data_IF_144826057307
#
_entry.id   IF_144826057307
#
_cell.length_a   1.000
_cell.length_b   1.000
_cell.length_c   1.000
_cell.angle_alpha   90.00
_cell.angle_beta   90.00
_cell.angle_gamma   90.00
#
_symmetry.space_group_name_H-M   'P 1'
#
loop_
_entity.id
_entity.type
_entity.pdbx_description
1 polymer ?
#
# COMPACT_ATOMS: atom_id res chain seq x y z
N UNK A 1 8.02 20.09 8.60
CA UNK A 1 6.62 19.53 9.73
C UNK A 1 6.26 19.07 8.67
N UNK A 2 5.56 17.68 9.61
CA UNK A 2 4.67 16.35 8.41
C UNK A 2 3.67 16.87 8.85
N UNK A 3 2.76 16.40 7.70
CA UNK A 3 1.31 16.61 7.53
C UNK A 3 0.67 15.42 7.51
N UNK A 4 0.14 14.45 8.16
CA UNK A 4 0.05 13.30 8.20
C UNK A 4 -1.79 13.34 7.60
N UNK A 5 -2.10 12.82 6.62
CA UNK A 5 -3.55 12.59 5.77
C UNK A 5 -4.12 11.30 5.77
N UNK A 6 -4.80 11.05 6.57
CA UNK A 6 -5.78 9.92 6.37
C UNK A 6 -7.27 9.67 6.76
N UNK A 7 -7.44 9.23 5.57
CA UNK A 7 -8.90 8.33 5.29
C UNK A 7 -9.47 7.69 6.06
N UNK A 8 -10.15 7.45 6.94
CA UNK A 8 -11.11 6.97 8.09
C UNK A 8 -12.30 6.56 7.92
N UNK A 9 -12.75 5.24 8.58
CA UNK A 9 -14.17 4.64 8.30
C UNK A 9 -14.60 5.38 9.73
N UNK A 10 -14.20 5.50 10.24
CA UNK A 10 -15.09 6.55 11.63
C UNK A 10 -15.29 7.95 11.64
N UNK A 11 -16.04 8.56 12.54
CA UNK A 11 -16.23 9.63 12.35
C UNK A 11 -15.23 10.88 12.98
N UNK A 12 -14.32 10.01 14.10
CA UNK A 12 -12.91 10.37 14.17
C UNK A 12 -11.88 9.48 14.08
N UNK A 13 -10.56 10.07 14.50
CA UNK A 13 -9.88 9.26 14.58
C UNK A 13 -9.93 8.17 15.79
N UNK A 14 -9.06 7.22 15.88
CA UNK A 14 -8.96 6.22 16.95
C UNK A 14 -7.97 7.19 18.06
N UNK A 15 -8.21 7.52 19.36
CA UNK A 15 -7.27 7.82 20.03
C UNK A 15 -5.93 6.85 20.39
N UNK A 16 -6.01 6.02 20.35
CA UNK A 16 -4.86 4.74 20.50
C UNK A 16 -3.56 5.25 19.46
N UNK A 17 -4.59 5.26 18.04
CA UNK A 17 -3.82 5.58 17.17
C UNK A 17 -3.02 7.12 17.09
N UNK A 18 -3.97 7.91 17.34
CA UNK A 18 -3.71 9.27 17.85
C UNK A 18 -2.27 9.19 18.80
N UNK A 19 -2.65 8.73 19.84
CA UNK A 19 -1.55 8.43 21.15
C UNK A 19 -0.39 7.86 20.11
N UNK A 20 -0.27 6.67 19.67
CA UNK A 20 0.49 6.37 19.12
C UNK A 20 1.80 7.00 17.80
N UNK A 21 0.74 7.92 17.16
CA UNK A 21 1.34 9.02 16.30
C UNK A 21 2.23 9.97 17.41
N UNK A 22 1.44 10.66 18.14
CA UNK A 22 2.37 11.79 19.26
C UNK A 22 3.35 10.84 19.95
N UNK A 23 3.39 9.84 19.87
CA UNK A 23 4.52 8.88 20.78
C UNK A 23 5.77 8.66 20.34
N UNK A 24 5.82 8.44 19.02
CA UNK A 24 6.19 7.91 17.90
C UNK A 24 7.17 8.68 17.18
N UNK A 25 6.36 10.10 16.65
CA UNK A 25 6.71 10.68 15.04
C UNK A 25 8.29 11.49 15.30
N UNK A 26 8.31 11.91 16.31
CA UNK A 26 9.62 12.48 16.66
C UNK A 26 10.10 13.76 16.28
N UNK A 27 8.95 14.53 15.25
CA UNK A 27 9.44 15.87 14.89
C UNK A 27 8.04 16.35 14.78
N UNK A 28 8.22 17.82 14.69
CA UNK A 28 6.41 18.80 14.56
C UNK A 28 6.11 18.36 13.32
N UNK A 29 4.54 18.19 13.72
CA UNK A 29 3.69 17.23 12.63
C UNK A 29 2.38 18.06 12.75
N UNK A 30 1.36 17.85 11.88
CA UNK A 30 -0.11 18.10 11.93
C UNK A 30 -1.13 16.76 11.80
N UNK A 31 -2.19 16.06 12.01
CA UNK A 31 -3.11 15.34 11.24
C UNK A 31 -4.31 16.02 10.90
N UNK A 32 -4.21 15.26 9.35
CA UNK A 32 -5.33 15.74 8.47
C UNK A 32 -6.83 14.15 8.40
N UNK A 33 -7.26 14.75 9.62
CA UNK A 33 -8.08 13.24 9.24
C UNK A 33 -9.50 13.63 8.25
N UNK A 34 -9.47 13.18 7.40
CA UNK A 34 -10.93 12.65 6.28
C UNK A 34 -11.76 11.86 6.93
N UNK A 35 -13.10 12.15 7.64
CA UNK A 35 -14.04 11.20 8.25
C UNK A 35 -14.91 11.20 6.97
N UNK A 36 -14.69 9.61 6.38
CA UNK A 36 -15.05 8.90 5.47
C UNK A 36 -16.37 7.79 5.82
N UNK A 37 -16.67 7.74 7.14
CA UNK A 37 -17.69 6.89 7.51
C UNK A 37 -18.91 6.90 6.84
N UNK A 38 -19.23 7.55 6.25
CA UNK A 38 -20.72 7.47 5.65
C UNK A 38 -19.80 7.10 3.87
N UNK A 39 -18.51 6.71 3.52
CA UNK A 39 -18.42 6.74 2.45
C UNK A 39 -18.64 7.81 0.96
N UNK A 40 -18.51 8.59 1.38
CA UNK A 40 -18.98 9.93 0.67
C UNK A 40 -17.56 10.35 -0.67
N UNK A 41 -16.63 9.43 0.19
CA UNK A 41 -15.02 9.84 -1.21
C UNK A 41 -14.85 8.32 -1.73
N UNK A 42 -14.00 8.66 -2.21
CA UNK A 42 -13.10 7.53 -2.75
C UNK A 42 -11.41 7.53 -2.00
N UNK A 43 -10.42 7.08 -1.90
CA UNK A 43 -9.39 7.47 -1.55
C UNK A 43 -8.54 8.46 -2.37
N UNK A 44 -8.60 8.40 -3.81
CA UNK A 44 -8.57 9.65 -4.35
C UNK A 44 -8.43 11.09 -3.92
N UNK A 45 -9.93 11.33 -3.76
CA UNK A 45 -10.36 12.72 -3.54
C UNK A 45 -10.56 12.49 -1.59
N UNK A 46 -10.29 11.79 -1.02
CA UNK A 46 -9.95 11.87 0.28
C UNK A 46 -8.55 12.19 0.56
N UNK A 47 -8.00 11.43 -0.23
CA UNK A 47 -6.03 12.02 -0.04
C UNK A 47 -5.87 13.35 -0.70
N UNK A 48 -6.74 13.70 -1.77
CA UNK A 48 -6.00 15.32 -2.43
C UNK A 48 -7.14 16.17 -1.75
N UNK A 49 -7.86 16.18 -1.02
CA UNK A 49 -8.91 16.60 -0.04
C UNK A 49 -7.52 16.85 0.88
N UNK A 50 -7.17 15.96 1.97
CA UNK A 50 -6.34 16.16 2.65
C UNK A 50 -5.20 16.86 2.62
N UNK A 51 -4.66 16.67 1.04
CA UNK A 51 -3.17 17.12 0.97
C UNK A 51 -3.43 18.95 0.91
N UNK A 52 -4.44 19.67 0.19
CA UNK A 52 -4.98 20.60 -0.12
C UNK A 52 -5.22 21.63 1.45
N UNK A 53 -5.29 20.61 2.09
CA UNK A 53 -5.33 21.26 3.49
C UNK A 53 -4.37 21.57 4.68
N UNK A 54 -3.11 20.50 4.40
CA UNK A 54 -1.74 20.02 4.73
C UNK A 54 -1.26 21.62 4.71
N UNK A 55 -0.35 21.77 6.16
CA UNK A 55 0.63 22.68 5.88
C UNK A 55 2.28 22.72 5.87
N UNK A 56 2.28 21.41 6.21
CA UNK A 56 3.67 20.56 6.17
C UNK A 56 4.36 20.61 5.04
N UNK A 57 5.64 20.58 4.69
CA UNK A 57 6.10 20.43 3.79
C UNK A 57 6.53 19.09 3.31
N UNK A 58 6.35 18.04 4.18
CA UNK A 58 6.40 16.59 4.22
C UNK A 58 5.14 16.25 4.15
N UNK A 59 4.15 15.78 3.07
CA UNK A 59 2.94 14.92 3.07
C UNK A 59 3.22 13.84 3.52
N UNK A 60 2.38 13.15 4.02
CA UNK A 60 2.27 11.50 4.73
C UNK A 60 1.00 11.40 4.30
N UNK A 61 0.45 9.86 3.87
CA UNK A 61 -0.21 9.37 3.41
C UNK A 61 -0.19 8.04 4.09
N UNK A 62 -1.47 8.22 4.90
CA UNK A 62 -1.44 6.41 5.75
C UNK A 62 -3.45 5.76 6.11
N UNK A 63 -3.04 4.82 6.15
CA UNK A 63 -4.57 3.92 6.86
C UNK A 63 -4.71 4.23 8.13
N UNK A 64 -5.92 3.93 8.66
CA UNK A 64 -6.08 4.11 10.01
C UNK A 64 -6.00 2.87 11.03
N UNK A 65 -5.91 1.57 10.56
CA UNK A 65 -5.37 0.71 11.09
C UNK A 65 -3.76 -0.04 10.74
N UNK A 66 -2.78 1.01 11.10
CA UNK A 66 -1.44 0.71 11.79
C UNK A 66 -1.03 1.25 12.74
N UNK A 67 0.14 0.61 12.87
CA UNK A 67 0.81 0.86 14.44
C UNK A 67 2.46 1.10 14.37
N UNK A 68 3.18 1.99 14.25
CA UNK A 68 4.25 3.19 14.39
C UNK A 68 4.92 2.21 15.75
N UNK A 69 6.35 1.44 15.62
CA UNK A 69 6.60 1.02 16.48
C UNK A 69 8.07 1.65 16.65
N UNK A 70 8.82 2.28 15.64
CA UNK A 70 9.64 3.14 15.36
C UNK A 70 9.65 4.29 16.17
N UNK A 71 10.55 4.62 17.20
CA UNK A 71 10.48 6.24 17.38
C UNK A 71 11.24 6.99 16.74
N UNK A 72 10.27 8.49 16.72
CA UNK A 72 11.28 8.98 15.60
C UNK A 72 11.06 9.08 13.69
N UNK A 73 10.43 8.19 13.65
CA UNK A 73 10.13 7.90 12.07
C UNK A 73 9.64 9.26 11.73
N UNK A 74 8.91 9.88 11.99
CA UNK A 74 8.67 11.25 11.32
C UNK A 74 9.69 12.08 10.65
N UNK A 75 11.01 12.04 11.47
CA UNK A 75 12.11 13.01 11.22
C UNK A 75 12.97 11.80 10.66
N UNK A 76 12.78 10.83 10.33
CA UNK A 76 13.55 9.67 9.58
C UNK A 76 12.74 10.00 7.42
N UNK A 77 11.22 10.31 8.03
CA UNK A 77 10.57 10.23 6.67
C UNK A 77 10.94 11.82 6.49
N UNK A 78 11.10 12.70 7.15
CA UNK A 78 11.08 14.06 6.59
C UNK A 78 12.83 14.11 5.62
N UNK A 79 13.85 13.74 6.38
CA UNK A 79 14.95 13.47 6.01
C UNK A 79 15.22 12.99 4.90
N UNK A 80 14.51 11.42 4.40
CA UNK A 80 14.11 10.89 3.14
C UNK A 80 14.10 11.70 2.18
N UNK A 81 12.66 11.54 2.36
CA UNK A 81 11.57 12.95 1.49
C UNK A 81 12.66 14.33 1.11
N UNK A 82 13.44 15.03 1.33
CA UNK A 82 14.33 16.16 1.58
C UNK A 82 15.24 15.46 0.77
N UNK A 83 16.00 14.11 1.10
CA UNK A 83 17.14 13.86 0.02
C UNK A 83 16.87 13.34 -0.90
N UNK A 84 16.01 12.66 -1.39
CA UNK A 84 15.54 12.28 -2.54
C UNK A 84 14.32 13.25 -3.22
N UNK A 85 13.71 13.94 -3.06
CA UNK A 85 12.60 14.64 -3.56
C UNK A 85 11.22 13.95 -4.13
N UNK A 86 11.09 12.47 -3.94
CA UNK A 86 10.45 11.39 -4.25
C UNK A 86 9.45 11.23 -3.34
N UNK A 87 9.04 9.87 -3.86
CA UNK A 87 7.94 9.13 -2.92
C UNK A 87 9.12 8.16 -1.73
N UNK A 88 8.69 8.05 -0.84
CA UNK A 88 9.09 7.30 0.19
C UNK A 88 8.17 6.59 1.15
N UNK A 89 8.02 4.89 0.97
CA UNK A 89 7.78 4.09 1.78
C UNK A 89 7.95 2.92 2.53
N UNK A 90 7.52 2.04 3.37
CA UNK A 90 8.15 1.07 3.91
C UNK A 90 8.31 -0.12 3.28
N UNK A 91 7.25 -0.85 2.37
CA UNK A 91 7.73 -1.93 1.55
C UNK A 91 6.95 -1.98 -0.11
N UNK A 92 8.04 -2.10 -1.19
CA UNK A 92 7.11 -2.06 -2.45
C UNK A 92 7.99 -3.19 -3.06
N UNK A 93 8.28 -2.91 -3.88
CA UNK A 93 9.31 -3.49 -5.63
C UNK A 93 9.54 -2.84 -6.33
N UNK A 94 11.34 -3.24 -6.74
CA UNK A 94 11.97 -2.78 -7.56
C UNK A 94 11.42 -3.02 -9.18
N UNK A 95 10.96 -3.61 -9.09
CA UNK A 95 10.13 -4.10 -10.94
C UNK A 95 8.28 -4.13 -10.92
N UNK A 96 8.08 -3.48 -11.71
CA UNK A 96 6.48 -3.10 -12.57
C UNK A 96 6.35 -3.66 -13.93
N UNK A 97 6.03 -5.27 -13.75
CA UNK A 97 5.80 -5.80 -15.06
C UNK A 97 5.24 -5.41 -15.98
N UNK A 98 4.84 -5.89 -17.19
CA UNK A 98 4.12 -5.24 -18.04
C UNK A 98 3.07 -5.85 -18.14
N UNK A 99 2.07 -5.95 -17.29
CA UNK A 99 0.89 -6.73 -16.88
C UNK A 99 -0.15 -5.51 -15.91
N UNK A 100 -1.00 -5.72 -15.32
CA UNK A 100 -1.48 -5.53 -14.86
C UNK A 100 -0.86 -6.37 -13.04
N UNK A 101 -0.58 -4.91 -12.79
CA UNK A 101 0.81 -5.21 -11.18
C UNK A 101 0.05 -4.65 -10.55
N UNK A 102 0.58 -5.25 -9.13
CA UNK A 102 0.44 -4.36 -8.00
C UNK A 102 2.27 -4.52 -7.44
N UNK A 103 1.80 -4.14 -6.31
CA UNK A 103 3.38 -3.92 -5.66
C UNK A 103 4.01 -5.51 -5.03
N UNK A 104 3.27 -6.40 -5.02
CA UNK A 104 3.48 -8.09 -4.69
C UNK A 104 3.71 -8.58 -5.88
N UNK A 105 3.51 -8.35 -6.95
CA UNK A 105 3.82 -9.18 -8.34
C UNK A 105 4.76 -9.64 -9.05
N UNK A 106 5.61 -8.66 -8.81
CA UNK A 106 7.15 -9.05 -9.06
C UNK A 106 7.77 -9.66 -8.41
N UNK A 107 9.11 -10.52 -8.45
CA UNK A 107 9.68 -11.44 -7.07
C UNK A 107 10.50 -10.25 -6.69
N UNK A 108 11.23 -8.68 -6.88
CA UNK A 108 11.68 -8.09 -6.07
C UNK A 108 11.39 -6.92 -5.33
N UNK A 109 10.71 -7.57 -4.45
CA UNK A 109 9.99 -7.07 -2.99
C UNK A 109 11.14 -6.29 -2.42
N UNK A 110 11.50 -5.53 -1.74
CA UNK A 110 11.88 -4.07 -0.72
C UNK A 110 11.70 -4.18 0.75
N UNK A 111 11.55 -4.09 1.84
CA UNK A 111 11.34 -3.46 2.65
C UNK A 111 10.68 -4.55 3.82
N UNK A 112 10.75 -3.78 4.96
CA UNK A 112 9.95 -4.60 6.07
C UNK A 112 8.47 -4.22 6.63
N UNK A 113 7.55 -5.02 6.93
CA UNK A 113 6.29 -5.05 7.42
C UNK A 113 5.63 -6.16 8.16
N UNK A 114 5.36 -6.16 9.50
CA UNK A 114 4.38 -7.00 9.73
C UNK A 114 2.91 -6.64 10.01
N UNK A 115 2.00 -7.60 9.33
CA UNK A 115 0.73 -7.68 9.35
C UNK A 115 0.07 -8.89 10.51
N UNK A 116 -0.99 -8.29 10.15
CA UNK A 116 -2.26 -9.17 10.90
C UNK A 116 -2.74 -10.22 9.82
N UNK A 117 -2.74 -11.27 9.18
CA UNK A 117 -3.05 -12.15 8.15
C UNK A 117 -4.18 -13.53 9.05
N UNK A 118 -5.50 -13.32 9.03
CA UNK A 118 -6.11 -14.11 8.95
C UNK A 118 -6.42 -14.87 11.01
N UNK A 119 -5.86 -13.76 11.74
CA UNK A 119 -5.24 -13.59 13.28
C UNK A 119 -4.44 -14.43 13.21
N UNK A 120 -3.33 -14.31 12.22
CA UNK A 120 -1.48 -14.67 12.29
C UNK A 120 -0.80 -13.56 12.35
N UNK A 121 0.23 -12.79 13.26
CA UNK A 121 1.07 -12.19 13.15
C UNK A 121 2.16 -12.75 12.22
N UNK A 122 2.62 -11.89 11.18
CA UNK A 122 3.39 -12.69 10.38
C UNK A 122 4.65 -11.08 10.08
N UNK A 123 5.41 -11.35 10.19
CA UNK A 123 6.79 -10.04 9.85
C UNK A 123 7.14 -11.28 8.17
N UNK A 124 7.07 -9.95 7.17
CA UNK A 124 7.54 -10.45 5.63
C UNK A 124 8.80 -9.08 5.94
N UNK A 125 10.05 -10.10 6.08
CA UNK A 125 11.16 -9.28 5.40
C UNK A 125 11.69 -9.51 4.19
N UNK A 126 12.01 -8.31 3.07
CA UNK A 126 12.38 -8.80 1.66
C UNK A 126 13.60 -8.14 1.77
N UNK A 127 14.44 -7.75 2.80
CA UNK A 127 15.62 -6.89 2.20
C UNK A 127 16.55 -7.90 1.68
N UNK A 128 17.21 -7.24 0.70
CA UNK A 128 18.32 -8.03 -0.32
C UNK A 128 19.11 -8.64 0.75
N UNK A 129 19.55 -10.25 0.33
CA UNK A 129 20.43 -10.67 1.19
C UNK A 129 21.81 -10.13 0.87
N UNK A 130 22.70 -9.77 1.77
CA UNK A 130 23.84 -9.01 1.25
C UNK A 130 24.76 -9.77 2.54
N UNK A 131 26.18 -9.56 1.99
CA UNK A 131 27.44 -9.95 2.91
C UNK A 131 27.56 -9.57 4.31
N UNK A 132 27.85 -10.41 5.51
CA UNK A 132 27.50 -9.73 6.92
C UNK A 132 28.68 -8.52 6.91
N UNK A 133 29.19 -8.53 5.93
CA UNK A 133 30.20 -7.26 6.29
C UNK A 133 30.27 -6.02 5.94
N UNK A 134 28.71 -6.09 4.78
CA UNK A 134 28.28 -4.64 4.21
C UNK A 134 27.49 -4.12 5.16
N UNK A 135 27.49 -2.55 5.52
CA UNK A 135 26.08 -2.01 6.26
C UNK A 135 25.24 -2.06 5.20
N UNK A 136 24.14 -2.61 5.81
CA UNK A 136 22.68 -2.61 5.36
C UNK A 136 22.56 -1.25 5.09
N UNK A 137 21.86 -0.75 3.79
CA UNK A 137 21.47 0.10 3.28
C UNK A 137 20.20 0.40 3.69
N UNK A 138 19.97 1.58 4.66
CA UNK A 138 18.54 1.96 4.85
C UNK A 138 17.27 2.27 3.97
N UNK A 139 17.89 2.78 2.77
CA UNK A 139 16.86 2.81 1.40
C UNK A 139 17.10 1.97 0.42
N UNK A 140 16.09 1.51 -0.38
CA UNK A 140 16.16 0.93 -1.49
C UNK A 140 15.90 2.04 -2.76
N UNK A 141 16.09 2.12 -4.17
CA UNK A 141 14.85 2.56 -4.82
C UNK A 141 13.92 0.84 -5.32
N UNK A 142 13.11 2.22 -5.57
CA UNK A 142 11.76 1.16 -6.38
C UNK A 142 10.89 1.80 -7.20
N UNK A 143 10.17 0.88 -7.53
CA UNK A 143 9.13 1.56 -8.66
C UNK A 143 7.57 1.96 -8.19
N UNK A 144 7.43 1.30 -7.37
CA UNK A 144 6.03 1.48 -6.35
C UNK A 144 6.67 1.18 -4.65
N UNK A 145 5.55 1.26 -3.87
CA UNK A 145 4.85 1.45 -2.22
C UNK A 145 3.86 0.90 -2.26
N UNK A 146 3.53 0.07 -0.83
CA UNK A 146 2.15 -0.04 -0.18
C UNK A 146 1.91 1.46 -0.17
N UNK A 147 0.39 1.10 -0.09
CA UNK A 147 -0.57 1.95 0.33
C UNK A 147 -0.95 2.49 2.11
N UNK A 148 -0.39 1.78 2.63
CA UNK A 148 -0.70 1.65 3.95
C UNK A 148 0.05 2.72 4.43
N UNK A 149 1.41 3.17 4.31
CA UNK A 149 1.88 4.11 4.43
C UNK A 149 3.03 4.77 3.32
N UNK A 150 2.72 6.14 2.85
CA UNK A 150 4.18 6.59 1.98
C UNK A 150 3.89 8.10 2.12
N UNK A 151 5.16 9.08 2.36
CA UNK A 151 5.43 10.49 2.19
C UNK A 151 5.85 10.68 1.00
N UNK A 152 5.81 12.12 0.52
CA UNK A 152 6.32 12.96 -0.26
C UNK A 152 6.47 14.44 -0.11
N UNK A 153 7.40 15.12 -0.73
CA UNK A 153 7.21 16.52 -0.88
C UNK A 153 5.85 17.11 -1.43
N UNK A 154 5.50 18.03 -0.48
CA UNK A 154 4.13 18.82 -0.94
C UNK A 154 4.81 19.43 -2.06
N UNK A 155 6.22 19.83 -2.96
CA UNK A 155 6.25 20.35 -4.13
C UNK A 155 6.19 19.33 -5.46
N UNK A 156 6.73 18.03 -5.05
CA UNK A 156 5.91 17.11 -5.73
C UNK A 156 4.50 16.66 -6.24
N UNK A 157 3.54 17.00 -5.26
CA UNK A 157 2.13 16.83 -4.47
C UNK A 157 1.71 18.05 -5.61
N UNK A 158 2.58 19.66 -6.09
CA UNK A 158 2.29 20.35 -6.65
C UNK A 158 1.96 19.77 -7.99
N UNK A 159 3.08 19.22 -8.83
CA UNK A 159 2.82 18.27 -9.94
C UNK A 159 2.38 16.93 -10.42
N UNK A 160 1.84 16.44 -9.20
CA UNK A 160 1.60 15.21 -9.42
C UNK A 160 0.39 14.82 -8.19
N UNK A 161 -0.67 14.25 -8.63
CA UNK A 161 -2.17 14.28 -7.60
C UNK A 161 -2.89 12.59 -7.60
N UNK A 162 -3.69 12.40 -6.92
CA UNK A 162 -4.07 11.32 -6.67
C UNK A 162 -5.10 11.47 -7.47
N UNK A 163 -4.97 10.56 -9.28
CA UNK A 163 -6.01 10.76 -10.32
C UNK A 163 -7.84 9.95 -10.14
N UNK A 164 -8.48 10.88 -9.64
CA UNK A 164 -9.94 10.84 -9.08
C UNK A 164 -10.66 10.94 -10.24
N UNK A 165 -10.13 11.05 -11.46
CA UNK A 165 -10.85 10.64 -12.33
C UNK A 165 -10.99 9.53 -13.68
N UNK A 166 -10.11 9.14 -13.59
CA UNK A 166 -9.60 7.52 -13.75
C UNK A 166 -10.11 6.22 -12.65
N UNK A 167 -10.28 6.93 -11.70
CA UNK A 167 -10.42 5.63 -10.56
C UNK A 167 -11.48 6.25 -9.53
N UNK A 168 -12.09 5.70 -8.85
CA UNK A 168 -13.22 5.61 -8.48
C UNK A 168 -13.46 4.63 -7.02
N UNK A 169 -12.69 3.72 -6.78
CA UNK A 169 -12.48 3.10 -5.68
C UNK A 169 -11.02 3.44 -4.82
N UNK A 170 -10.87 2.13 -3.62
CA UNK A 170 -9.90 2.47 -2.58
C UNK A 170 -8.36 1.77 -3.06
N UNK A 171 -8.35 1.16 -4.09
CA UNK A 171 -6.98 0.39 -4.74
C UNK A 171 -6.16 1.20 -5.64
N UNK A 172 -5.23 0.69 -5.79
CA UNK A 172 -3.58 1.18 -7.33
C UNK A 172 -3.34 2.90 -6.78
N UNK A 173 -4.12 3.41 -6.16
CA UNK A 173 -3.78 4.65 -5.55
C UNK A 173 -1.85 5.27 -5.45
N UNK A 174 -1.66 4.10 -4.61
CA UNK A 174 0.12 4.12 -4.46
C UNK A 174 0.62 3.57 -5.62
N UNK A 175 0.40 2.93 -6.13
CA UNK A 175 1.00 2.64 -7.55
C UNK A 175 1.27 3.39 -9.05
N UNK A 176 -0.53 3.91 -8.70
CA UNK A 176 -0.57 5.19 -9.64
C UNK A 176 0.54 6.39 -9.42
N UNK A 177 0.36 6.86 -8.40
CA UNK A 177 0.89 8.23 -8.16
C UNK A 177 2.53 7.86 -7.98
N UNK A 178 2.76 6.76 -7.73
CA UNK A 178 4.29 6.59 -7.99
C UNK A 178 4.56 6.31 -9.64
N UNK A 179 4.05 5.63 -10.15
CA UNK A 179 4.37 5.68 -11.57
C UNK A 179 4.00 7.23 -12.15
N UNK A 180 3.23 8.20 -11.71
CA UNK A 180 3.31 9.48 -12.05
C UNK A 180 4.47 10.33 -11.74
N UNK A 181 5.40 9.94 -10.15
CA UNK A 181 6.25 10.34 -9.96
C UNK A 181 7.43 9.85 -10.88
N UNK A 182 7.27 8.71 -11.09
CA UNK A 182 8.54 7.90 -12.23
C UNK A 182 8.54 8.49 -13.95
N UNK A 183 7.38 9.22 -14.17
CA UNK A 183 7.22 9.31 -15.83
C UNK A 183 7.61 10.43 -15.44
N UNK A 184 7.69 11.60 -14.50
CA UNK A 184 7.91 12.95 -14.08
C UNK A 184 9.77 13.10 -13.94
N UNK A 185 10.21 11.93 -13.45
CA UNK A 185 12.07 11.83 -13.24
C UNK A 185 12.04 12.24 -11.53
N UNK A 186 11.28 11.71 -10.61
CA UNK A 186 11.27 11.69 -9.57
C UNK A 186 11.69 10.09 -8.97
N UNK A 187 12.46 9.76 -7.79
CA UNK A 187 12.73 8.83 -7.33
C UNK A 187 11.57 8.28 -6.49
N UNK A 188 11.36 6.92 -6.38
CA UNK A 188 10.40 5.92 -5.45
C UNK A 188 11.28 4.86 -4.60
N UNK A 189 11.44 5.54 -3.37
CA UNK A 189 12.25 4.73 -2.12
C UNK A 189 11.15 4.18 -1.14
N UNK A 190 11.72 2.96 -1.25
CA UNK A 190 11.75 1.87 0.44
C UNK A 190 12.65 2.23 1.75
N UNK A 191 12.15 2.81 2.51
CA UNK A 191 13.09 2.93 3.89
C UNK A 191 12.90 1.88 4.54
N UNK A 192 13.94 1.35 4.96
CA UNK A 192 14.30 -0.40 5.88
C UNK A 192 14.39 0.06 7.78
N UNK A 193 14.32 1.04 7.86
CA UNK A 193 14.13 1.62 9.39
C UNK A 193 13.31 2.18 9.90
N UNK A 194 12.04 1.84 9.61
CA UNK A 194 10.67 2.76 10.00
C UNK A 194 10.07 1.24 10.19
N UNK A 195 9.76 0.63 11.38
CA UNK A 195 8.78 -0.73 11.77
C UNK A 195 7.35 -0.04 11.87
N UNK A 196 6.29 -0.90 11.16
CA UNK A 196 5.05 -0.44 11.02
C UNK A 196 4.14 -1.63 10.95
N UNK A 197 3.64 -1.90 12.01
CA UNK A 197 2.32 -3.23 11.94
C UNK A 197 0.74 -2.35 11.25
N UNK A 198 0.44 -3.45 10.54
CA UNK A 198 -0.29 -3.27 9.67
C UNK A 198 -1.62 -4.50 10.11
N UNK A 199 -3.05 -3.83 10.74
CA UNK A 199 -3.96 -4.86 11.22
C UNK A 199 -4.95 -5.08 10.62
N UNK A 200 -5.00 -4.99 9.38
CA UNK A 200 -5.98 -5.56 8.23
C UNK A 200 -5.16 -6.52 7.27
N UNK A 201 -6.07 -7.87 6.51
CA UNK A 201 -5.67 -8.49 5.36
C UNK A 201 -6.48 -7.50 4.23
N UNK A 202 -5.86 -7.21 2.98
CA UNK A 202 -6.30 -6.91 2.07
C UNK A 202 -6.79 -7.69 1.52
N UNK A 203 -8.44 -7.29 1.00
CA UNK A 203 -9.38 -8.28 0.06
C UNK A 203 -9.36 -7.69 -1.40
N UNK A 204 -8.94 -8.95 -1.97
CA UNK A 204 -9.15 -8.81 -3.46
C UNK A 204 -10.72 -9.20 -3.99
N UNK A 205 -10.78 -7.60 -4.35
CA UNK A 205 -12.38 -8.27 -5.19
C UNK A 205 -12.65 -7.29 -6.42
N UNK A 206 -13.60 -7.87 -7.07
CA UNK A 206 -13.82 -7.47 -8.23
C UNK A 206 -13.33 -6.11 -8.87
N UNK A 207 -13.75 -5.09 -8.16
CA UNK A 207 -13.18 -3.60 -7.48
C UNK A 207 -11.73 -3.55 -7.88
N UNK A 208 -11.28 -4.12 -7.24
CA UNK A 208 -9.69 -4.38 -7.12
C UNK A 208 -9.34 -4.84 -8.99
N UNK A 209 -9.59 -5.52 -9.28
CA UNK A 209 -9.17 -6.31 -10.59
C UNK A 209 -9.91 -5.26 -11.81
N UNK A 210 -11.30 -4.62 -11.48
CA UNK A 210 -10.94 -3.25 -12.50
C UNK A 210 -10.13 -2.00 -12.23
N UNK A 211 -10.16 -1.80 -11.30
CA UNK A 211 -9.01 -0.75 -11.14
C UNK A 211 -8.01 -0.70 -11.89
N UNK A 212 -7.13 -2.32 -11.38
CA UNK A 212 -5.77 -2.36 -12.36
C UNK A 212 -6.04 -2.77 -13.68
N UNK A 213 -6.94 -3.36 -14.33
CA UNK A 213 -7.10 -3.15 -15.46
C UNK A 213 -7.49 -1.59 -16.21
N UNK A 214 -8.00 -0.83 -15.19
CA UNK A 214 -7.73 0.94 -15.48
C UNK A 214 -6.21 1.18 -15.29
N UNK A 215 -5.60 0.72 -14.26
CA UNK A 215 -4.20 0.93 -14.35
C UNK A 215 -3.08 0.47 -15.30
N UNK A 216 -3.08 -0.52 -15.98
CA UNK A 216 -2.36 -1.44 -16.31
C UNK A 216 -2.47 -0.02 -18.01
N UNK A 217 -3.77 0.10 -18.41
CA UNK A 217 -4.63 0.80 -19.41
C UNK A 217 -3.84 2.05 -19.76
N UNK A 218 -3.89 2.46 -18.74
CA UNK A 218 -2.83 4.25 -18.48
C UNK A 218 -1.93 3.65 -18.19
N UNK A 219 -0.89 3.23 -18.04
CA UNK A 219 0.16 2.86 -17.90
C UNK A 219 1.31 2.15 -18.89
N UNK A 220 0.56 0.89 -19.55
CA UNK A 220 1.21 0.12 -20.06
C UNK A 220 2.22 0.55 -21.19
N UNK A 221 2.39 1.83 -21.56
CA UNK A 221 3.37 2.25 -22.57
C UNK A 221 4.63 2.46 -21.87
N UNK A 222 4.46 2.62 -20.63
CA UNK A 222 5.81 2.75 -20.18
C UNK A 222 6.52 1.72 -19.15
N UNK A 223 5.67 0.39 -19.08
CA UNK A 223 6.11 -0.31 -18.59
C UNK A 223 6.97 -1.52 -19.32
N UNK A 224 7.57 -2.73 -19.20
CA UNK A 224 8.07 -2.69 -17.65
C UNK A 224 9.10 -1.36 -17.04
N UNK A 225 8.94 -1.10 -15.73
CA UNK A 225 9.70 -0.03 -15.15
C UNK A 225 10.88 -0.95 -14.03
N UNK A 226 12.37 -0.86 -14.25
CA UNK A 226 13.09 -1.68 -13.31
C UNK A 226 13.60 -0.37 -12.37
N UNK A 227 14.00 -0.20 -11.70
CA UNK A 227 15.05 0.64 -10.53
C UNK A 227 15.34 -0.30 -9.15
N UNK A 228 16.75 -0.10 -9.40
CA UNK A 228 17.64 -0.13 -8.10
C UNK A 228 18.54 -1.92 -8.19
N UNK A 229 18.23 -1.95 -9.44
CA UNK A 229 18.56 -4.09 -9.73
C UNK A 229 19.16 -3.63 -11.19
N UNK A 230 19.61 -4.38 -11.87
CA UNK A 230 19.63 -4.87 -13.47
C UNK A 230 19.50 -6.01 -13.28
N UNK A 231 18.49 -6.06 -14.44
CA UNK A 231 18.24 -7.11 -14.94
C UNK A 231 18.39 -7.29 -16.75
N UNK A 232 18.79 -7.97 -17.50
CA UNK A 232 19.06 -8.67 -18.89
C UNK A 232 17.06 -8.53 -19.72
N UNK A 233 17.31 -8.40 -20.99
CA UNK A 233 15.99 -8.55 -21.28
C UNK A 233 15.16 -9.51 -21.27
N UNK A 234 16.16 -10.51 -21.60
CA UNK A 234 15.56 -11.88 -21.56
C UNK A 234 15.29 -12.50 -19.95
N UNK A 235 15.66 -11.68 -18.83
CA UNK A 235 15.04 -11.72 -17.25
C UNK A 235 13.64 -11.06 -17.02
N UNK A 236 13.91 -9.85 -17.76
CA UNK A 236 12.37 -9.11 -17.69
C UNK A 236 11.25 -9.49 -18.56
N UNK A 237 11.75 -9.96 -20.16
CA UNK A 237 10.64 -11.29 -20.22
C UNK A 237 9.81 -12.15 -19.74
N UNK A 238 10.86 -12.90 -19.08
CA UNK A 238 10.64 -14.09 -18.09
C UNK A 238 9.63 -13.47 -16.96
N UNK A 239 10.20 -13.08 -16.79
CA UNK A 239 9.46 -12.02 -14.92
C UNK A 239 8.05 -11.36 -16.06
N UNK A 240 8.10 -11.12 -16.68
CA UNK A 240 6.48 -10.70 -17.60
C UNK A 240 5.44 -11.42 -17.53
N UNK A 241 5.89 -12.70 -18.35
CA UNK A 241 5.42 -14.13 -18.10
C UNK A 241 4.78 -14.19 -17.30
N UNK A 242 5.94 -15.01 -15.98
CA UNK A 242 5.13 -15.40 -14.96
C UNK A 242 4.42 -14.26 -14.11
N UNK A 243 4.71 -13.04 -14.34
CA UNK A 243 3.72 -12.27 -13.99
C UNK A 243 2.10 -11.80 -14.34
N UNK A 244 2.07 -12.08 -15.48
CA UNK A 244 1.00 -12.51 -16.01
C UNK A 244 0.28 -13.98 -16.30
N UNK A 245 0.84 -15.08 -15.92
CA UNK A 245 0.39 -16.16 -15.55
C UNK A 245 -0.17 -16.18 -13.55
N UNK A 246 0.89 -15.82 -13.03
CA UNK A 246 0.06 -15.45 -11.79
C UNK A 246 -0.91 -14.50 -11.17
N UNK A 247 -0.75 -13.36 -12.13
CA UNK A 247 -2.37 -12.54 -12.38
C UNK A 247 -3.05 -13.43 -12.80
N UNK A 248 -3.62 -14.28 -13.49
CA UNK A 248 -4.11 -15.16 -13.82
C UNK A 248 -4.89 -16.14 -13.17
N UNK A 249 -3.77 -16.92 -12.34
CA UNK A 249 -4.23 -17.57 -11.06
C UNK A 249 -5.07 -16.78 -9.98
N UNK A 250 -4.45 -15.64 -9.80
CA UNK A 250 -4.53 -14.70 -8.44
C UNK A 250 -6.40 -14.42 -8.80
N UNK A 251 -6.88 -13.73 -9.90
CA UNK A 251 -7.99 -13.47 -10.37
C UNK A 251 -8.95 -14.53 -10.34
N UNK A 252 -8.74 -16.08 -10.72
CA UNK A 252 -9.35 -16.87 -10.80
C UNK A 252 -9.81 -17.65 -9.68
N UNK A 253 -8.89 -17.48 -8.32
CA UNK A 253 -9.02 -18.22 -7.29
C UNK A 253 -9.84 -17.15 -6.34
N UNK A 254 -9.51 -15.36 -6.41
CA UNK A 254 -10.69 -14.20 -6.31
C UNK A 254 -12.03 -14.95 -6.07
N UNK A 255 -12.44 -15.10 -7.69
CA UNK A 255 -13.41 -15.77 -8.21
C UNK A 255 -13.83 -16.64 -7.18
N UNK A 256 -13.60 -18.02 -7.30
CA UNK A 256 -13.74 -19.11 -6.43
C UNK A 256 -13.83 -18.75 -4.98
N UNK A 257 -12.77 -17.50 -4.35
CA UNK A 257 -13.19 -17.74 -3.40
C UNK A 257 -14.68 -16.99 -2.85
N UNK A 258 -14.69 -15.75 -3.57
CA UNK A 258 -15.88 -15.19 -3.26
C UNK A 258 -17.25 -15.89 -3.84
N UNK A 259 -17.51 -16.88 -4.55
CA UNK A 259 -18.24 -17.94 -4.85
C UNK A 259 -18.60 -18.65 -3.80
N UNK A 260 -17.47 -19.29 -3.52
CA UNK A 260 -17.55 -20.00 -1.89
C UNK A 260 -18.29 -18.88 -0.85
N UNK A 261 -17.79 -17.87 -0.57
CA UNK A 261 -18.23 -16.84 0.22
C UNK A 261 -19.88 -16.82 0.23
N UNK A 262 -20.32 -16.50 -1.05
CA UNK A 262 -21.97 -16.79 -1.61
C UNK A 262 -22.34 -17.85 -0.89
N UNK A 263 -21.94 -19.17 -1.41
CA UNK A 263 -22.73 -19.88 -0.68
C UNK A 263 -22.59 -20.42 0.56
N UNK A 264 -21.47 -19.80 1.20
CA UNK A 264 -21.83 -20.17 2.71
C UNK A 264 -23.01 -19.18 3.57
N UNK A 265 -22.89 -18.22 2.68
CA UNK A 265 -24.07 -17.46 3.36
C UNK A 265 -25.02 -17.91 2.50
N UNK A 266 -25.54 -18.55 2.08
CA UNK A 266 -27.06 -18.93 1.77
C UNK A 266 -27.82 -19.25 3.10
N UNK A 267 -29.27 -19.39 2.89
CA UNK A 267 -29.87 -20.36 3.91
C UNK A 267 -29.85 -21.47 3.93
N UNK A 268 -29.91 -22.15 2.62
CA UNK A 268 -29.90 -23.54 2.77
C UNK A 268 -28.43 -23.80 3.52
N UNK A 269 -27.00 -23.35 3.02
CA UNK A 269 -26.31 -23.65 3.75
C UNK A 269 -25.98 -23.31 5.63
N UNK A 270 -26.67 -22.40 5.50
CA UNK A 270 -27.01 -22.17 7.26
C UNK A 270 -27.71 -22.68 8.22
N UNK A 271 -28.58 -23.51 7.78
CA UNK A 271 -29.78 -24.50 7.83
C UNK A 271 -29.30 -25.64 8.02
N UNK A 272 -28.50 -26.22 7.04
CA UNK A 272 -27.56 -27.47 6.74
C UNK A 272 -26.71 -27.53 8.08
N UNK A 273 -25.93 -26.27 8.27
CA UNK A 273 -25.00 -26.65 9.18
C UNK A 273 -25.83 -26.19 10.60
N UNK A 274 -26.86 -25.86 11.13
CA UNK A 274 -27.79 -25.84 12.58
C UNK A 274 -28.34 -27.37 12.23
N UNK A 275 -28.52 -27.66 11.09
CA UNK A 275 -29.26 -29.36 11.69
C UNK A 275 -28.19 -30.14 11.37
N UNK A 276 -27.19 -30.47 11.32
CA UNK A 276 -25.66 -31.43 11.49
C UNK A 276 -25.14 -30.84 12.60
N UNK A 277 -25.19 -29.60 13.09
CA UNK A 277 -24.66 -29.26 14.62
C UNK A 277 -25.56 -28.59 15.38
N UNK A 278 -26.55 -29.34 15.61
CA UNK A 278 -27.15 -28.54 16.66
C UNK A 278 -26.98 -27.93 18.43
N UNK A 279 -25.76 -28.44 18.43
CA UNK A 279 -25.52 -27.52 20.03
C UNK A 279 -23.97 -27.09 19.78
N UNK A 280 -23.89 -27.12 18.83
CA UNK A 280 -22.02 -26.08 18.70
C UNK A 280 -22.44 -24.29 19.56
N UNK A 281 -22.70 -23.85 20.57
CA UNK A 281 -22.80 -22.96 21.02
C UNK A 281 -21.38 -22.58 20.42
N UNK A 282 -21.27 -21.55 19.78
CA UNK A 282 -20.22 -20.37 19.61
C UNK A 282 -20.12 -19.48 20.70
N UNK A 283 -18.94 -19.22 21.73
CA UNK A 283 -19.16 -18.23 22.59
C UNK A 283 -18.05 -17.51 21.95
N UNK A 284 -18.91 -16.31 21.45
CA UNK A 284 -17.81 -15.10 21.35
C UNK A 284 -16.87 -15.17 22.43
#
# INVERSE_FOLDING_TARGET
MVSIIICGRAPQINPDFSANIASTIGCEYEIIYIDNSRGEHNIFQAYNRGAQRAKGDTLCFSHDDIRFHTKGWGAIAERVVAETGGIVGIIGNQMMPKCEASWWTAPFKVGIITHHINGIVKTDNFLPFRHPCEPSATTHEAVTVDGLWFCMPRSLFGQIQFDEETYNGFHCYDSDICMQAIVKGHPVTVVCNIDIEHFSDGHLTNEFFEQRERWFAKWEKYLPVVRGISLSAQEIEIINQMAREANHWTHETAIAQEEIRRLRNTIAYRLGKKLLHPFSTTKH
#
